data_IF_575843601468
#
_entry.id   IF_575843601468
#
_cell.length_a   1.000
_cell.length_b   1.000
_cell.length_c   1.000
_cell.angle_alpha   90.00
_cell.angle_beta   90.00
_cell.angle_gamma   90.00
#
_symmetry.space_group_name_H-M   'P 1'
#
loop_
_entity.id
_entity.type
_entity.pdbx_description
1 polymer ?
#
# COMPACT_ATOMS: atom_id res chain seq x y z
N UNK A 1 -42.53 3.33 -36.46
CA UNK A 1 -42.19 2.23 -35.25
C UNK A 1 -40.90 1.67 -35.18
N UNK A 2 -40.83 1.38 -36.39
CA UNK A 2 -39.55 0.25 -36.41
C UNK A 2 -38.06 0.88 -36.26
N UNK A 3 -38.19 2.77 -36.66
CA UNK A 3 -36.98 2.79 -36.26
C UNK A 3 -36.58 3.18 -34.87
N UNK A 4 -37.17 3.30 -33.85
CA UNK A 4 -37.42 3.97 -32.55
C UNK A 4 -36.94 2.27 -31.94
N UNK A 5 -37.76 1.18 -32.22
CA UNK A 5 -36.66 0.16 -32.17
C UNK A 5 -35.40 -0.15 -32.62
N UNK A 6 -34.91 0.35 -33.43
CA UNK A 6 -33.40 0.42 -33.51
C UNK A 6 -32.33 1.47 -32.34
N UNK A 7 -33.18 2.11 -32.31
CA UNK A 7 -32.15 3.15 -31.23
C UNK A 7 -32.83 2.94 -30.29
N UNK A 8 -33.11 2.17 -29.69
CA UNK A 8 -33.68 1.80 -28.03
C UNK A 8 -32.45 0.23 -28.26
N UNK A 9 -32.25 -0.28 -29.08
CA UNK A 9 -31.50 -1.53 -29.25
C UNK A 9 -30.15 -1.07 -29.06
N UNK A 10 -29.52 -0.02 -29.84
CA UNK A 10 -28.65 0.49 -30.01
C UNK A 10 -28.06 1.42 -28.74
N UNK A 11 -29.32 1.53 -28.05
CA UNK A 11 -28.60 2.15 -26.39
C UNK A 11 -28.41 0.86 -25.44
N UNK A 12 -29.40 -0.17 -25.37
CA UNK A 12 -29.03 -1.50 -24.67
C UNK A 12 -27.81 -1.99 -24.94
N UNK A 13 -27.49 -2.07 -25.96
CA UNK A 13 -26.26 -2.74 -26.42
C UNK A 13 -24.96 -1.75 -25.71
N UNK A 14 -25.25 -0.51 -25.95
CA UNK A 14 -23.98 0.22 -25.09
C UNK A 14 -24.09 0.06 -23.20
N UNK A 15 -24.97 -0.61 -23.02
CA UNK A 15 -24.95 -1.05 -21.31
C UNK A 15 -24.08 -2.82 -21.09
N UNK A 16 -24.35 -3.23 -22.38
CA UNK A 16 -24.29 -4.61 -22.15
C UNK A 16 -22.36 -5.19 -21.95
N UNK A 17 -21.92 -3.92 -22.67
CA UNK A 17 -20.31 -3.96 -22.59
C UNK A 17 -19.59 -3.85 -21.49
N UNK A 18 -20.14 -3.29 -20.38
CA UNK A 18 -19.25 -2.80 -19.47
C UNK A 18 -18.15 -3.60 -18.95
N UNK A 19 -18.69 -4.87 -18.53
CA UNK A 19 -18.14 -5.53 -17.71
C UNK A 19 -17.04 -7.31 -18.18
N UNK A 20 -16.58 -6.91 -19.33
CA UNK A 20 -15.22 -7.97 -19.51
C UNK A 20 -14.45 -7.33 -18.58
N UNK A 21 -14.46 -8.68 -17.38
CA UNK A 21 -13.20 -9.06 -16.99
C UNK A 21 -12.24 -9.15 -17.44
N UNK A 22 -11.72 -7.81 -18.05
CA UNK A 22 -10.10 -8.17 -18.75
C UNK A 22 -9.13 -9.01 -17.92
N UNK A 23 -8.74 -9.86 -18.45
CA UNK A 23 -7.43 -10.88 -18.22
C UNK A 23 -6.35 -10.29 -17.93
N UNK A 24 -5.88 -9.42 -17.56
CA UNK A 24 -5.66 -8.05 -17.30
C UNK A 24 -3.93 -8.39 -17.39
N UNK A 25 -3.06 -8.63 -17.87
CA UNK A 25 -1.63 -8.86 -18.27
C UNK A 25 -0.89 -7.75 -17.54
N UNK A 26 -1.51 -6.49 -18.34
CA UNK A 26 -1.42 -4.99 -17.87
C UNK A 26 -1.72 -4.71 -16.26
N UNK A 27 -2.67 -5.05 -16.04
CA UNK A 27 -2.99 -4.74 -14.25
C UNK A 27 -1.93 -5.76 -13.65
N UNK A 28 -1.54 -6.83 -14.41
CA UNK A 28 -0.09 -7.65 -13.60
C UNK A 28 0.90 -7.10 -13.37
N UNK A 29 1.08 -6.58 -14.92
CA UNK A 29 2.65 -5.54 -14.81
C UNK A 29 2.97 -4.82 -14.15
N UNK A 30 1.55 -3.95 -13.95
CA UNK A 30 1.65 -2.64 -13.04
C UNK A 30 1.38 -2.41 -12.00
N UNK A 31 0.89 -3.88 -11.71
CA UNK A 31 1.11 -4.61 -9.42
C UNK A 31 2.39 -5.18 -9.40
N UNK A 32 3.52 -5.45 -10.20
CA UNK A 32 4.96 -5.84 -10.49
C UNK A 32 5.76 -4.11 -10.45
N UNK A 33 5.54 -3.95 -11.45
CA UNK A 33 6.26 -2.14 -11.14
C UNK A 33 5.77 -1.43 -9.71
N UNK A 34 4.66 -1.38 -9.56
CA UNK A 34 4.21 -0.43 -8.12
C UNK A 34 4.83 -1.63 -6.66
N UNK A 35 4.72 -2.97 -6.91
CA UNK A 35 5.95 -3.62 -5.76
C UNK A 35 6.84 -3.24 -5.85
N UNK A 36 7.49 -3.57 -6.96
CA UNK A 36 9.36 -2.94 -7.31
C UNK A 36 9.62 -1.41 -6.96
N UNK A 37 8.77 -0.81 -7.35
CA UNK A 37 8.55 0.44 -6.67
C UNK A 37 8.76 0.46 -5.27
N UNK A 38 7.70 0.17 -4.51
CA UNK A 38 7.10 -0.04 -3.15
C UNK A 38 8.51 -0.47 -2.39
N UNK A 39 8.98 -1.77 -2.69
CA UNK A 39 10.69 -2.32 -2.26
C UNK A 39 11.50 -1.48 -2.22
N UNK A 40 11.82 -0.58 -3.43
CA UNK A 40 12.83 0.23 -2.97
C UNK A 40 12.73 1.21 -1.79
N UNK A 41 11.19 1.83 -2.05
CA UNK A 41 10.80 2.70 -1.09
C UNK A 41 11.21 2.31 0.41
N UNK A 42 10.81 1.52 0.66
CA UNK A 42 10.51 0.64 1.70
C UNK A 42 12.27 0.35 2.50
N UNK A 43 12.73 0.01 1.28
CA UNK A 43 14.36 -0.12 2.01
C UNK A 43 14.66 0.97 2.13
N UNK A 44 14.74 2.21 1.46
CA UNK A 44 15.66 3.04 1.61
C UNK A 44 14.89 3.91 3.37
N UNK A 45 13.39 3.45 3.62
CA UNK A 45 13.34 3.90 4.71
C UNK A 45 13.51 3.36 6.08
N UNK A 46 13.61 2.06 5.60
CA UNK A 46 14.53 1.02 6.81
C UNK A 46 16.37 1.52 6.79
N UNK A 47 16.75 1.66 5.66
CA UNK A 47 18.10 2.04 5.93
C UNK A 47 18.00 3.34 7.07
N UNK A 48 16.84 4.25 6.89
CA UNK A 48 16.87 5.76 7.01
C UNK A 48 17.02 5.50 8.61
N UNK A 49 15.71 4.86 8.94
CA UNK A 49 15.27 4.27 10.46
C UNK A 49 16.06 3.64 11.12
N UNK A 50 17.30 2.98 10.98
CA UNK A 50 18.23 2.01 11.52
C UNK A 50 19.19 3.48 11.60
N UNK A 51 20.04 3.81 10.78
CA UNK A 51 20.46 5.30 10.79
C UNK A 51 19.85 5.87 12.08
N UNK A 52 18.81 6.59 11.79
CA UNK A 52 18.56 7.02 13.10
C UNK A 52 18.66 6.43 14.35
N UNK A 53 18.10 5.16 14.35
CA UNK A 53 17.79 4.41 15.67
C UNK A 53 19.44 4.39 16.29
N UNK A 54 20.78 4.13 15.47
CA UNK A 54 21.74 4.04 15.99
C UNK A 54 22.39 5.29 16.26
N UNK A 55 21.75 6.15 16.13
CA UNK A 55 22.42 7.99 16.70
C UNK A 55 21.79 8.30 17.49
N UNK A 56 19.89 7.59 17.84
CA UNK A 56 19.78 7.81 19.10
C UNK A 56 19.95 7.10 20.20
N UNK A 57 20.75 5.97 20.05
CA UNK A 57 21.29 5.18 21.27
C UNK A 57 22.53 5.36 21.45
N UNK A 58 23.42 6.37 20.53
CA UNK A 58 24.81 6.88 21.22
C UNK A 58 24.77 8.23 22.16
N UNK A 59 23.02 9.26 21.29
CA UNK A 59 22.82 10.26 22.29
C UNK A 59 22.55 10.62 23.31
N UNK A 60 22.20 9.39 23.88
CA UNK A 60 21.29 9.10 25.00
C UNK A 60 19.61 8.48 24.65
N UNK A 61 19.77 7.85 25.98
CA UNK A 61 18.19 7.44 25.18
C UNK A 61 17.08 8.34 25.61
N UNK A 62 16.28 9.00 24.93
CA UNK A 62 15.38 9.98 25.33
C UNK A 62 14.13 9.50 24.80
N UNK A 63 13.95 9.35 26.45
CA UNK A 63 12.33 8.27 26.46
C UNK A 63 11.17 8.59 25.45
N UNK A 64 10.70 9.72 24.61
CA UNK A 64 9.87 9.84 24.07
C UNK A 64 10.41 9.43 22.14
N UNK A 65 11.99 9.11 22.01
CA UNK A 65 12.41 8.92 20.91
C UNK A 65 12.18 7.61 20.85
N UNK A 66 12.42 6.37 21.84
CA UNK A 66 12.41 5.22 22.40
C UNK A 66 10.93 4.55 21.87
N UNK A 67 9.87 5.51 22.44
CA UNK A 67 8.38 5.51 21.80
C UNK A 67 7.99 5.77 20.79
N UNK A 68 8.28 6.34 19.67
CA UNK A 68 8.46 6.71 18.85
C UNK A 68 9.02 5.87 17.74
N UNK A 69 10.27 5.28 17.98
CA UNK A 69 11.31 4.51 17.59
C UNK A 69 9.91 3.04 17.27
N UNK A 70 8.84 2.31 18.15
CA UNK A 70 8.73 1.10 18.36
C UNK A 70 7.40 1.75 17.14
N UNK A 71 7.09 3.22 17.07
CA UNK A 71 5.72 3.35 16.21
C UNK A 71 6.28 3.17 14.78
N UNK A 72 7.47 3.45 14.58
CA UNK A 72 8.20 3.63 13.39
C UNK A 72 8.25 2.34 12.80
N UNK A 73 8.79 1.33 13.61
CA UNK A 73 9.26 -0.04 13.11
C UNK A 73 7.61 -0.67 13.14
N UNK A 74 7.04 -0.45 14.17
CA UNK A 74 5.48 -0.98 13.75
C UNK A 74 4.68 -0.41 12.51
N UNK A 75 4.81 0.79 12.49
CA UNK A 75 3.98 0.96 10.31
C UNK A 75 5.23 0.24 9.64
N UNK A 76 6.65 0.54 9.40
CA UNK A 76 7.68 -0.65 9.18
C UNK A 76 7.53 -1.72 8.13
N UNK A 77 7.10 -2.67 9.50
CA UNK A 77 6.43 -3.81 9.14
C UNK A 77 5.45 -4.37 8.70
N UNK A 78 4.40 -3.49 9.16
CA UNK A 78 3.07 -3.44 8.18
C UNK A 78 2.83 -3.14 6.76
N UNK A 79 4.04 -2.14 6.23
CA UNK A 79 4.42 -1.77 4.44
C UNK A 79 5.11 -3.19 4.25
N UNK A 80 5.64 -3.58 4.75
CA UNK A 80 6.80 -4.57 4.15
C UNK A 80 5.41 -6.13 4.23
N UNK A 81 4.44 -6.01 4.93
CA UNK A 81 3.79 -7.59 4.86
C UNK A 81 2.64 -7.48 4.08
N UNK A 82 1.92 -5.93 3.68
CA UNK A 82 1.66 -5.16 2.47
C UNK A 82 1.94 -5.74 1.18
N UNK A 83 3.67 -4.87 1.21
CA UNK A 83 4.19 -5.66 0.09
C UNK A 83 4.80 -6.83 0.05
N UNK A 84 4.96 -7.69 1.00
CA UNK A 84 5.08 -9.19 0.34
C UNK A 84 3.57 -9.67 -0.13
N UNK A 85 2.56 -9.86 0.95
CA UNK A 85 1.45 -9.76 0.32
C UNK A 85 0.64 -9.34 -1.06
N UNK A 86 1.41 -8.56 -1.35
CA UNK A 86 1.22 -7.95 -2.47
C UNK A 86 2.26 -8.61 -4.17
N UNK A 87 3.25 -8.76 -3.55
CA UNK A 87 3.98 -9.58 -4.22
C UNK A 87 3.71 -11.15 -4.93
N UNK A 88 3.05 -11.77 -3.65
CA UNK A 88 2.67 -13.18 -3.67
C UNK A 88 1.54 -12.96 -4.95
N UNK A 89 0.32 -12.11 -4.87
CA UNK A 89 -0.44 -11.70 -5.27
C UNK A 89 -0.27 -11.72 -6.74
N UNK A 90 1.28 -10.73 -7.47
CA UNK A 90 1.80 -10.62 -8.48
C UNK A 90 1.70 -12.54 -9.00
N UNK A 91 2.60 -13.31 -7.94
CA UNK A 91 3.11 -14.51 -8.41
C UNK A 91 2.08 -15.59 -8.87
N UNK A 92 0.78 -15.42 -8.10
CA UNK A 92 -0.84 -15.91 -8.32
C UNK A 92 -1.14 -15.80 -9.37
N UNK A 93 -1.28 -13.84 -10.00
CA UNK A 93 -2.14 -13.83 -11.11
C UNK A 93 -1.73 -14.05 -12.42
N UNK A 94 0.07 -14.02 -12.22
CA UNK A 94 0.66 -14.84 -13.40
C UNK A 94 0.17 -16.65 -13.76
N UNK A 95 -0.73 -16.95 -13.34
CA UNK A 95 -0.89 -18.52 -13.23
C UNK A 95 -2.41 -18.36 -13.45
N UNK A 96 -2.84 -17.42 -12.93
CA UNK A 96 -4.56 -17.25 -12.62
C UNK A 96 -5.10 -15.98 -12.91
N UNK A 97 -6.20 -15.87 -13.29
CA UNK A 97 -7.11 -14.79 -13.30
C UNK A 97 -7.49 -14.50 -12.50
N UNK A 98 -7.26 -12.84 -11.76
CA UNK A 98 -7.13 -12.29 -10.75
C UNK A 98 -7.75 -11.01 -10.79
N UNK A 99 -9.07 -10.28 -10.36
CA UNK A 99 -9.05 -9.25 -10.15
C UNK A 99 -7.90 -8.27 -8.94
N UNK A 100 -6.94 -7.67 -9.69
CA UNK A 100 -6.12 -6.92 -8.72
C UNK A 100 -6.51 -5.34 -8.77
N UNK A 101 -7.37 -4.78 -9.04
CA UNK A 101 -7.62 -3.10 -9.28
C UNK A 101 -7.52 -2.35 -7.61
N UNK A 102 -8.26 -3.24 -6.20
CA UNK A 102 -8.12 -2.83 -5.43
C UNK A 102 -6.89 -3.10 -4.67
N UNK A 103 -6.34 -4.33 -5.07
CA UNK A 103 -4.82 -4.08 -4.23
C UNK A 103 -3.94 -3.23 -4.83
N UNK A 104 -3.93 -2.72 -5.83
CA UNK A 104 -2.91 -1.67 -6.93
C UNK A 104 -2.95 -0.22 -6.16
N UNK A 105 -4.32 -0.10 -5.91
CA UNK A 105 -4.51 1.04 -4.96
C UNK A 105 -4.29 0.88 -3.85
N UNK A 106 -4.62 0.27 -3.46
CA UNK A 106 -4.26 -0.24 -1.81
C UNK A 106 -2.65 -0.45 -1.28
N UNK A 107 -1.84 -0.87 -2.15
CA UNK A 107 -0.42 -0.53 -2.53
C UNK A 107 -0.12 0.73 -2.70
N UNK A 108 -0.65 1.36 -3.67
CA UNK A 108 -0.53 2.95 -3.76
C UNK A 108 -0.53 4.01 -2.21
N UNK A 109 -1.35 3.38 -1.61
CA UNK A 109 -1.13 4.17 -0.27
C UNK A 109 -0.51 3.71 0.58
N UNK A 110 -0.21 2.36 0.68
CA UNK A 110 1.23 1.87 1.13
C UNK A 110 2.63 2.49 1.01
N UNK A 111 3.07 2.70 -0.42
CA UNK A 111 3.91 4.06 -1.12
C UNK A 111 3.82 5.14 -0.62
N UNK A 112 2.40 5.49 -0.52
CA UNK A 112 2.27 7.21 0.05
C UNK A 112 2.63 7.04 1.48
N UNK A 113 1.88 6.40 2.35
CA UNK A 113 2.81 6.01 3.50
C UNK A 113 4.26 6.02 3.67
N UNK A 114 4.79 5.50 2.81
CA UNK A 114 6.14 4.81 3.45
C UNK A 114 7.57 6.92 2.79
N UNK A 115 6.90 7.71 1.80
CA UNK A 115 7.07 8.39 2.13
C UNK A 115 6.75 9.64 3.43
N UNK A 116 5.81 9.22 3.67
CA UNK A 116 5.27 10.35 4.54
C UNK A 116 5.96 10.06 5.65
N UNK A 117 6.42 8.31 6.25
CA UNK A 117 6.44 7.84 7.35
C UNK A 117 8.40 8.47 7.27
N UNK A 118 8.77 8.20 6.23
CA UNK A 118 10.47 8.58 5.65
C UNK A 118 10.60 10.76 5.96
N UNK A 119 9.27 10.95 5.80
CA UNK A 119 9.56 12.52 6.13
C UNK A 119 9.44 12.75 7.85
N UNK A 120 8.28 12.19 8.26
CA UNK A 120 8.09 12.29 9.69
C UNK A 120 9.54 11.83 10.17
N UNK A 121 10.22 10.77 9.91
CA UNK A 121 11.55 10.29 10.74
C UNK A 121 12.68 11.48 9.95
N UNK A 122 12.91 11.97 9.00
CA UNK A 122 13.75 13.41 8.39
C UNK A 122 13.64 14.56 9.25
N UNK A 123 12.48 14.79 9.05
CA UNK A 123 11.87 16.04 9.76
C UNK A 123 10.94 16.52 10.69
N UNK A 124 9.93 15.47 10.63
CA UNK A 124 9.63 15.73 11.47
C UNK A 124 9.92 15.12 13.63
N UNK A 125 10.87 14.49 13.39
CA UNK A 125 11.70 14.16 14.57
C UNK A 125 12.53 15.61 15.43
N UNK A 126 12.51 16.47 14.75
CA UNK A 126 13.33 17.88 15.34
C UNK A 126 12.33 19.10 15.35
N UNK A 127 11.31 19.08 14.10
CA UNK A 127 10.25 20.33 14.30
C UNK A 127 8.57 20.10 14.41
N UNK A 128 8.83 19.29 15.09
CA UNK A 128 7.21 18.82 15.70
C UNK A 128 7.05 18.60 16.95
N UNK A 129 6.50 19.03 18.20
CA UNK A 129 5.76 18.44 19.62
C UNK A 129 5.82 16.75 19.08
N UNK A 130 5.50 16.19 20.45
CA UNK A 130 5.81 14.81 20.36
C UNK A 130 4.43 14.13 20.54
N UNK A 131 3.69 15.44 20.89
CA UNK A 131 1.98 14.89 21.05
C UNK A 131 1.58 14.45 19.86
N UNK A 132 1.99 15.78 18.76
CA UNK A 132 1.76 15.96 17.74
C UNK A 132 1.70 14.69 16.22
N UNK A 133 3.62 14.48 17.22
CA UNK A 133 3.85 13.24 15.89
C UNK A 133 3.66 12.07 16.46
N UNK A 134 3.38 11.82 17.35
CA UNK A 134 2.19 10.53 18.26
C UNK A 134 1.29 10.09 17.32
N UNK A 135 0.26 11.60 17.52
CA UNK A 135 -0.58 11.85 16.97
C UNK A 135 -0.82 10.97 15.44
N UNK A 136 -0.22 11.58 14.63
CA UNK A 136 0.47 11.61 13.34
C UNK A 136 0.62 9.99 12.85
N UNK A 137 1.85 9.55 13.72
CA UNK A 137 2.94 8.33 13.47
C UNK A 137 1.05 7.13 14.07
N UNK A 138 0.43 7.29 14.73
CA UNK A 138 -0.82 6.84 14.96
C UNK A 138 -1.81 6.78 13.57
N UNK A 139 -2.13 7.78 13.31
CA UNK A 139 -2.66 7.80 11.69
C UNK A 139 -2.62 7.55 10.72
N UNK A 140 -1.53 7.10 10.66
CA UNK A 140 -0.87 6.51 9.37
C UNK A 140 -0.46 5.03 9.89
N UNK A 141 -0.29 4.15 11.05
CA UNK A 141 0.00 3.81 11.48
C UNK A 141 -1.84 2.75 11.42
N UNK A 142 -2.48 3.26 11.66
CA UNK A 142 -4.14 2.67 11.54
C UNK A 142 -4.50 2.62 9.89
N UNK A 143 -4.24 3.74 9.40
CA UNK A 143 -4.36 3.31 7.57
C UNK A 143 -3.46 2.54 7.21
N UNK A 144 -2.09 2.46 7.45
CA UNK A 144 -1.47 1.40 6.78
C UNK A 144 -1.83 -0.41 7.04
N UNK A 145 -2.64 -0.31 8.29
CA UNK A 145 -2.76 -1.30 9.02
C UNK A 145 -4.00 -2.03 8.28
N UNK A 146 -5.32 -0.91 8.01
CA UNK A 146 -6.46 -1.10 6.76
C UNK A 146 -6.21 -1.54 5.69
N UNK A 147 -4.78 -0.75 5.07
CA UNK A 147 -4.69 -1.40 3.83
C UNK A 147 -3.74 -2.65 3.82
N UNK A 148 -2.73 -3.10 4.55
CA UNK A 148 -2.63 -4.25 4.89
C UNK A 148 -3.24 -5.14 4.80
N UNK A 149 -4.48 -5.53 5.75
CA UNK A 149 -5.51 -6.27 5.72
C UNK A 149 -6.31 -6.20 4.73
N UNK A 150 -6.73 -5.35 3.67
CA UNK A 150 -7.26 -5.11 2.49
C UNK A 150 -6.44 -6.11 1.49
N UNK A 151 -5.40 -5.90 1.48
CA UNK A 151 -4.53 -6.93 0.50
C UNK A 151 -4.28 -7.98 1.10
N UNK A 152 -4.16 -8.29 2.25
CA UNK A 152 -3.87 -9.44 2.89
C UNK A 152 -5.47 -10.69 2.31
N UNK A 153 -6.20 -9.96 3.00
CA UNK A 153 -7.86 -10.70 2.99
C UNK A 153 -7.58 -11.29 1.81
N UNK A 154 -7.21 -10.30 0.51
CA UNK A 154 -7.27 -10.68 -1.03
C UNK A 154 -6.67 -11.64 -1.72
N UNK A 155 -5.45 -12.08 -0.91
CA UNK A 155 -4.76 -12.89 -1.17
C UNK A 155 -5.07 -13.85 -0.46
N UNK A 156 -5.85 -14.12 0.60
CA UNK A 156 -6.45 -15.43 1.22
C UNK A 156 -7.34 -15.57 0.60
N UNK A 157 -8.41 -15.22 -0.05
CA UNK A 157 -9.79 -15.08 -0.60
C UNK A 157 -9.07 -15.99 -2.32
N UNK A 158 -7.69 -15.22 -3.14
CA UNK A 158 -7.09 -15.47 -3.96
C UNK A 158 -6.96 -17.24 -4.32
N UNK A 159 -6.11 -17.65 -2.79
CA UNK A 159 -5.10 -18.76 -2.86
C UNK A 159 -6.16 -20.10 -2.27
N UNK A 160 -7.45 -19.81 -2.14
CA UNK A 160 -8.49 -20.74 -1.71
C UNK A 160 -9.23 -21.19 -2.94
N UNK A 161 -9.23 -20.34 -4.10
CA UNK A 161 -9.74 -20.16 -5.19
C UNK A 161 -8.97 -21.20 -6.53
#
# INVERSE_FOLDING_TARGET
MKRFFLVTAFFISQFAFSQLVVTDVGATSQLAQQVSTSVKSLTQLQKTYEMMEKANKKIQQVNGFVQQANHFRNIINKQKQAINSANELVKLSRKRKINLSGVTQNLQMISGSIKTVQALLQNGVFNMNDSERLERLDAEYNKVSQYESNIKTKLIQTSFR
#
